data_IF_526162274055
#
_entry.id   IF_526162274055
#
_cell.length_a   1.000
_cell.length_b   1.000
_cell.length_c   1.000
_cell.angle_alpha   90.00
_cell.angle_beta   90.00
_cell.angle_gamma   90.00
#
_symmetry.space_group_name_H-M   'P 1'
#
loop_
_entity.id
_entity.type
_entity.pdbx_description
1 polymer ?
#
# COMPACT_ATOMS: atom_id res chain seq x y z
N UNK A 1 -16.97 -0.34 8.37
CA UNK A 1 -15.85 -0.77 8.02
C UNK A 1 -14.76 0.18 8.17
N UNK A 2 -13.56 -0.14 8.88
CA UNK A 2 -12.85 0.58 9.49
C UNK A 2 -11.69 0.72 8.53
N UNK A 3 -11.08 1.96 7.43
CA UNK A 3 -9.79 1.34 6.60
C UNK A 3 -8.34 1.97 7.14
N UNK A 4 -7.72 1.18 6.67
CA UNK A 4 -6.45 0.69 6.84
C UNK A 4 -5.78 2.10 6.20
N UNK A 5 -4.33 2.71 6.99
CA UNK A 5 -3.63 3.79 6.76
C UNK A 5 -3.32 3.21 4.89
N UNK A 6 -3.62 4.50 4.42
CA UNK A 6 -3.24 4.15 2.71
C UNK A 6 -3.62 3.26 1.84
N UNK A 7 -5.50 3.26 2.18
CA UNK A 7 -6.20 2.71 1.37
C UNK A 7 -7.63 3.96 1.38
N UNK A 8 -7.53 3.76 -0.13
CA UNK A 8 -8.78 5.11 -0.77
C UNK A 8 -9.57 4.24 -1.09
N UNK A 9 -10.99 4.65 -0.98
CA UNK A 9 -12.56 4.13 -1.63
C UNK A 9 -12.47 4.90 -2.77
N UNK A 10 -12.80 3.84 -3.73
CA UNK A 10 -12.74 4.83 -4.98
C UNK A 10 -14.27 4.62 -5.58
N UNK A 11 -14.82 3.37 -5.99
CA UNK A 11 -15.98 3.01 -6.13
C UNK A 11 -17.07 2.18 -5.20
N UNK A 12 -18.30 2.10 -5.02
CA UNK A 12 -18.84 1.69 -3.96
C UNK A 12 -20.57 1.23 -4.75
N UNK A 13 -20.66 0.24 -5.02
CA UNK A 13 -21.85 -0.59 -5.89
C UNK A 13 -22.90 -1.53 -5.25
N UNK A 14 -24.12 -1.22 -5.13
CA UNK A 14 -24.85 -2.78 -4.14
C UNK A 14 -25.77 -3.18 -5.86
N UNK A 15 -25.67 -4.40 -5.48
CA UNK A 15 -25.85 -5.85 -6.44
C UNK A 15 -26.20 -6.58 -5.88
N UNK A 16 -27.85 -7.40 -6.00
CA UNK A 16 -28.07 -8.76 -5.50
C UNK A 16 -27.93 -8.52 -3.86
N UNK A 17 -28.00 -7.66 -3.37
CA UNK A 17 -27.94 -7.47 -1.88
C UNK A 17 -26.58 -7.48 -1.27
N UNK A 18 -25.57 -7.29 -2.37
CA UNK A 18 -23.88 -7.36 -1.74
C UNK A 18 -23.34 -6.52 -2.26
N UNK A 19 -22.32 -5.71 -1.56
CA UNK A 19 -21.67 -4.77 -1.18
C UNK A 19 -20.39 -4.71 -1.94
N UNK A 20 -19.99 -3.91 -3.12
CA UNK A 20 -18.84 -4.44 -4.07
C UNK A 20 -18.23 -2.75 -3.91
N UNK A 21 -17.12 -2.76 -3.68
CA UNK A 21 -16.17 -1.88 -2.80
C UNK A 21 -14.82 -1.57 -3.39
N UNK A 22 -14.51 -0.96 -4.86
CA UNK A 22 -13.06 -0.97 -5.19
C UNK A 22 -12.13 0.02 -4.40
N UNK A 23 -10.93 -0.65 -3.51
CA UNK A 23 -10.08 0.10 -3.01
C UNK A 23 -9.17 0.00 -3.96
N UNK A 24 -8.45 1.08 -3.64
CA UNK A 24 -6.97 1.49 -4.06
C UNK A 24 -6.16 1.63 -2.82
N UNK A 25 -4.99 0.62 -2.89
CA UNK A 25 -3.96 1.09 -2.26
C UNK A 25 -2.50 1.71 -2.46
N UNK A 26 -2.79 2.99 -1.70
CA UNK A 26 -1.37 3.58 -1.99
C UNK A 26 0.10 2.74 -2.36
N UNK A 27 0.92 2.85 -2.60
CA UNK A 27 1.78 2.27 -2.23
C UNK A 27 3.26 2.98 -1.74
N UNK A 28 3.63 2.64 -0.74
CA UNK A 28 4.77 3.74 -0.22
C UNK A 28 5.95 3.78 -0.90
N UNK A 29 6.61 5.40 -0.60
CA UNK A 29 7.59 4.98 -1.42
C UNK A 29 8.75 4.32 -1.15
N UNK A 30 9.33 3.78 -2.30
CA UNK A 30 10.61 2.84 -2.07
C UNK A 30 11.73 3.76 -2.11
N UNK A 31 11.77 4.49 -0.59
CA UNK A 31 13.33 4.96 -0.31
C UNK A 31 14.50 4.20 -0.09
N UNK A 32 15.33 3.50 -1.19
CA UNK A 32 16.16 2.69 -1.51
C UNK A 32 17.52 3.50 -1.11
N UNK A 33 17.96 3.14 -0.17
CA UNK A 33 19.53 3.74 0.25
C UNK A 33 20.58 3.19 -0.31
N UNK A 34 21.49 3.33 -0.79
CA UNK A 34 22.34 2.60 -1.03
C UNK A 34 23.88 2.73 0.15
N UNK A 35 23.45 1.48 1.20
CA UNK A 35 24.70 1.49 2.33
C UNK A 35 25.99 1.43 1.54
N UNK A 36 27.16 1.81 1.46
CA UNK A 36 28.59 1.30 1.12
C UNK A 36 29.21 0.30 2.31
N UNK A 37 29.22 -1.07 1.68
CA UNK A 37 30.00 -1.97 2.55
C UNK A 37 31.85 -1.74 2.47
N UNK A 38 32.57 -1.54 3.10
CA UNK A 38 33.55 -1.59 3.34
C UNK A 38 33.95 -2.69 4.23
N UNK A 39 34.86 -3.68 3.13
CA UNK A 39 35.80 -4.65 2.99
C UNK A 39 36.58 -4.47 4.46
N UNK A 40 36.88 -5.17 5.85
CA UNK A 40 37.56 -5.13 7.17
C UNK A 40 38.26 -5.38 6.39
N UNK A 41 39.56 -4.33 7.33
CA UNK A 41 41.13 -4.96 6.62
C UNK A 41 41.63 -6.18 7.79
N UNK A 42 42.58 -7.04 7.39
CA UNK A 42 43.31 -7.37 8.18
C UNK A 42 44.62 -7.62 8.85
#
# INVERSE_FOLDING_TARGET
FVLADGVDVGEALMENGLLHIDLTQTQPETVVQKIKIHKARK
#
